data_IF_623818838021
#
_entry.id   IF_623818838021
#
_cell.length_a   1.000
_cell.length_b   1.000
_cell.length_c   1.000
_cell.angle_alpha   90.00
_cell.angle_beta   90.00
_cell.angle_gamma   90.00
#
_symmetry.space_group_name_H-M   'P 1'
#
loop_
_entity.id
_entity.type
_entity.pdbx_description
1 polymer ?
#
# COMPACT_ATOMS: atom_id res chain seq x y z
N UNK A 1 -26.92 11.35 -12.80
CA UNK A 1 -25.85 10.18 -13.20
C UNK A 1 -25.32 9.91 -11.71
N UNK A 2 -26.08 8.39 -11.18
CA UNK A 2 -25.37 8.16 -9.87
C UNK A 2 -24.17 7.84 -10.14
N UNK A 3 -22.81 8.09 -9.80
CA UNK A 3 -21.78 7.15 -10.05
C UNK A 3 -21.38 5.81 -9.60
N UNK A 4 -21.61 4.97 -10.66
CA UNK A 4 -21.31 3.53 -10.08
C UNK A 4 -20.16 3.43 -9.26
N UNK A 5 -20.40 3.19 -8.19
CA UNK A 5 -19.32 2.87 -6.82
C UNK A 5 -18.45 1.14 -7.46
N UNK A 6 -17.38 2.06 -8.46
CA UNK A 6 -16.77 1.03 -8.76
C UNK A 6 -16.10 -0.24 -7.99
N UNK A 7 -16.08 0.48 -6.27
CA UNK A 7 -15.46 0.03 -5.15
C UNK A 7 -16.53 -0.23 -4.35
N UNK A 8 -17.31 -1.77 -4.94
CA UNK A 8 -18.25 -2.69 -4.74
C UNK A 8 -18.29 -2.63 -2.54
N UNK A 9 -18.40 -1.65 -2.61
CA UNK A 9 -18.19 -1.85 -0.91
C UNK A 9 -16.70 -1.72 -0.12
N UNK A 10 -15.93 -1.73 -0.97
CA UNK A 10 -14.08 -2.44 -0.72
C UNK A 10 -13.73 -0.62 -0.32
N UNK A 11 -13.61 -0.90 1.26
CA UNK A 11 -12.78 0.32 1.81
C UNK A 11 -11.47 0.98 0.74
N UNK A 12 -11.83 2.42 0.95
CA UNK A 12 -10.23 2.77 -0.29
C UNK A 12 -9.07 2.71 0.52
N UNK A 13 -8.93 2.64 2.02
CA UNK A 13 -7.74 2.27 2.83
C UNK A 13 -8.06 0.81 3.36
N UNK A 14 -7.63 -0.60 3.15
CA UNK A 14 -7.94 -1.27 3.85
C UNK A 14 -7.82 -1.38 5.79
N UNK A 15 -8.85 -2.41 5.85
CA UNK A 15 -8.69 -2.24 8.01
C UNK A 15 -7.44 -2.78 8.09
N UNK A 16 -6.90 -3.33 7.41
CA UNK A 16 -5.48 -4.43 7.40
C UNK A 16 -4.94 -4.24 6.16
N UNK A 17 -3.98 -3.36 6.15
CA UNK A 17 -2.80 -3.39 4.46
C UNK A 17 -1.94 -4.19 4.73
N UNK A 18 -1.48 -4.63 6.33
CA UNK A 18 -0.64 -5.18 5.74
C UNK A 18 -0.64 -6.82 5.60
N UNK A 19 -1.89 -7.09 5.54
CA UNK A 19 -2.55 -8.72 5.56
C UNK A 19 -2.49 -9.00 3.99
N UNK A 20 -2.14 -8.31 3.02
CA UNK A 20 -2.06 -8.16 1.50
C UNK A 20 -0.24 -8.37 1.08
N UNK A 21 0.91 -8.79 2.00
CA UNK A 21 1.92 -8.96 1.98
C UNK A 21 2.22 -10.48 2.35
N UNK A 22 2.89 -11.01 1.35
CA UNK A 22 3.59 -11.91 2.27
C UNK A 22 4.63 -12.14 2.80
N UNK A 23 5.15 -13.33 3.84
CA UNK A 23 6.17 -13.23 4.99
C UNK A 23 7.54 -12.42 4.38
N UNK A 24 8.34 -12.56 3.16
CA UNK A 24 9.28 -12.13 2.81
C UNK A 24 8.93 -10.28 2.51
N UNK A 25 8.08 -9.99 2.26
CA UNK A 25 7.46 -8.59 1.80
C UNK A 25 7.14 -7.88 3.40
N UNK A 26 6.81 -8.49 4.24
CA UNK A 26 6.48 -8.56 5.61
C UNK A 26 7.79 -8.35 5.94
N UNK A 27 8.85 -9.39 6.28
CA UNK A 27 9.49 -9.10 6.52
C UNK A 27 11.23 -7.88 6.24
N UNK A 28 11.00 -7.64 5.10
CA UNK A 28 11.36 -6.50 4.01
C UNK A 28 10.98 -5.10 4.82
N UNK A 29 9.13 -4.78 4.80
CA UNK A 29 8.57 -3.65 5.34
C UNK A 29 9.31 -3.47 7.18
N UNK A 30 9.36 -4.36 7.83
CA UNK A 30 9.77 -4.12 9.00
C UNK A 30 11.11 -3.47 8.94
N UNK A 31 12.00 -4.47 8.23
CA UNK A 31 13.58 -3.98 8.33
C UNK A 31 13.60 -2.10 7.95
N UNK A 32 12.59 -1.66 6.74
CA UNK A 32 12.83 -0.65 5.83
C UNK A 32 12.19 0.37 6.83
N UNK A 33 11.13 0.13 7.76
CA UNK A 33 11.04 0.91 8.65
C UNK A 33 11.63 1.46 9.59
N UNK A 34 12.58 0.25 10.23
CA UNK A 34 13.57 0.53 10.89
C UNK A 34 14.60 1.26 10.08
N UNK A 35 14.51 1.24 9.05
CA UNK A 35 15.12 2.53 8.52
C UNK A 35 14.32 3.82 8.22
N UNK A 36 13.53 4.49 8.73
CA UNK A 36 13.05 5.33 8.62
C UNK A 36 12.11 5.49 7.43
N UNK A 37 12.04 4.16 6.73
CA UNK A 37 11.10 4.96 5.56
C UNK A 37 9.81 4.78 5.78
N UNK A 38 8.77 4.61 5.14
CA UNK A 38 7.29 4.45 5.44
C UNK A 38 6.67 3.97 4.05
N UNK A 39 5.38 3.88 3.83
CA UNK A 39 4.49 3.36 2.94
C UNK A 39 3.79 4.82 2.60
N UNK A 40 4.28 4.75 1.00
CA UNK A 40 3.59 6.13 0.57
C UNK A 40 2.27 6.19 -0.21
N UNK A 41 2.31 4.94 -1.04
CA UNK A 41 0.52 4.20 -0.93
C UNK A 41 0.59 3.01 -1.49
N UNK A 42 -0.53 2.64 -1.98
CA UNK A 42 -0.68 0.96 -1.93
C UNK A 42 -1.92 0.85 -3.60
N UNK A 43 -0.88 0.62 -4.50
CA UNK A 43 -1.39 0.45 -5.76
C UNK A 43 -2.21 -1.11 -5.41
N UNK A 44 -3.58 -0.52 -5.98
CA UNK A 44 -4.56 -1.79 -6.12
C UNK A 44 -5.30 -1.69 -7.20
N UNK A 45 -4.44 -2.69 -8.36
CA UNK A 45 -5.55 -3.16 -9.85
C UNK A 45 -6.38 -4.06 -9.31
N UNK A 46 -7.43 -4.16 -10.66
CA UNK A 46 -8.42 -4.82 -10.77
C UNK A 46 -8.18 -6.17 -10.83
N UNK A 47 -7.21 -6.80 -11.48
CA UNK A 47 -6.83 -7.72 -11.46
C UNK A 47 -5.02 -8.45 -11.54
N UNK A 48 -4.29 -7.79 -10.09
CA UNK A 48 -3.25 -7.62 -9.67
C UNK A 48 -3.52 -7.91 -8.14
N UNK A 49 -2.02 -8.45 -7.98
CA UNK A 49 -1.82 -8.30 -6.37
C UNK A 49 -1.61 -6.86 -6.09
N UNK A 50 -1.82 -6.59 -4.82
CA UNK A 50 -1.36 -4.58 -4.35
C UNK A 50 -0.09 -4.93 -3.90
N UNK A 51 0.63 -3.64 -4.47
CA UNK A 51 1.75 -3.11 -4.68
C UNK A 51 2.39 -1.85 -3.69
N UNK A 52 3.00 -1.98 -2.83
CA UNK A 52 3.44 -1.46 -1.76
C UNK A 52 4.04 -0.46 -2.18
N UNK A 53 4.21 0.76 -1.78
CA UNK A 53 5.62 1.87 -2.72
C UNK A 53 5.68 2.37 -1.58
N UNK A 54 7.03 2.27 -0.40
CA UNK A 54 7.45 3.02 0.18
C UNK A 54 8.55 3.76 -0.31
N UNK A 55 8.56 4.79 0.74
CA UNK A 55 9.73 6.15 0.69
C UNK A 55 10.61 6.50 1.84
N UNK A 56 11.87 7.20 1.18
CA UNK A 56 12.75 6.66 2.63
C UNK A 56 12.46 8.83 3.04
N UNK A 57 12.58 9.30 4.36
CA UNK A 57 12.40 10.19 4.79
C UNK A 57 12.66 11.34 4.14
N UNK A 58 13.74 11.35 3.27
CA UNK A 58 14.06 12.77 2.36
C UNK A 58 13.43 13.08 1.64
N UNK A 59 12.28 11.96 1.13
CA UNK A 59 11.39 12.46 -0.04
C UNK A 59 11.24 13.37 -0.46
N UNK A 60 12.23 13.82 -1.44
CA UNK A 60 12.06 15.02 -2.44
C UNK A 60 11.42 15.18 -3.34
N UNK A 61 10.45 16.04 -2.92
CA UNK A 61 9.09 16.29 -3.85
C UNK A 61 10.09 16.69 -5.40
N UNK A 62 10.19 15.86 -5.78
CA UNK A 62 10.53 16.28 -7.86
C UNK A 62 8.91 16.11 -8.25
#
# INVERSE_FOLDING_TARGET
MEQEEKRKGVKPIPDDPLGYLNEAQLFTYHRMTAFGWHIKFIRRPMYQSPVFVMTDSDETMM
#
